data_IF_255997936355
#
_entry.id   IF_255997936355
#
_cell.length_a   1.000
_cell.length_b   1.000
_cell.length_c   1.000
_cell.angle_alpha   90.00
_cell.angle_beta   90.00
_cell.angle_gamma   90.00
#
_symmetry.space_group_name_H-M   'P 1'
#
loop_
_entity.id
_entity.type
_entity.pdbx_description
1 polymer ?
#
# COMPACT_ATOMS: atom_id res chain seq x y z
N UNK A 1 -0.71 -15.31 -13.31
CA UNK A 1 -0.78 -14.35 -12.57
C UNK A 1 -0.11 -13.04 -13.94
N UNK A 2 0.75 -13.02 -15.22
CA UNK A 2 0.90 -12.40 -15.94
C UNK A 2 0.06 -12.08 -16.93
N UNK A 3 -0.54 -13.03 -17.59
CA UNK A 3 -1.97 -12.94 -18.39
C UNK A 3 -3.17 -12.95 -17.38
N UNK A 4 -3.41 -12.54 -16.48
CA UNK A 4 -4.44 -11.85 -15.71
C UNK A 4 -4.30 -10.89 -15.60
N UNK A 5 -3.19 -9.97 -15.86
CA UNK A 5 -3.01 -8.68 -15.74
C UNK A 5 -2.79 -7.95 -16.79
N UNK A 6 -2.55 -8.75 -18.15
CA UNK A 6 -3.50 -8.21 -19.34
C UNK A 6 -4.67 -8.14 -19.58
N UNK A 7 -5.23 -8.39 -18.62
CA UNK A 7 -6.92 -7.62 -18.95
C UNK A 7 -6.89 -6.75 -17.59
N UNK A 8 -7.52 -5.26 -18.54
CA UNK A 8 -7.32 -3.84 -18.27
C UNK A 8 -8.04 -3.68 -16.51
N UNK A 9 -9.09 -4.68 -17.22
CA UNK A 9 -10.04 -4.91 -15.63
C UNK A 9 -9.69 -5.48 -14.74
N UNK A 10 -8.78 -6.27 -14.72
CA UNK A 10 -8.05 -7.04 -13.53
C UNK A 10 -6.79 -6.24 -12.98
N UNK A 11 -6.78 -5.86 -13.77
CA UNK A 11 -4.99 -4.68 -13.18
C UNK A 11 -5.90 -3.48 -12.44
N UNK A 12 -6.95 -3.06 -13.01
CA UNK A 12 -7.11 -1.78 -12.55
C UNK A 12 -8.33 -2.18 -11.10
N UNK A 13 -8.83 -3.35 -10.81
CA UNK A 13 -9.37 -3.71 -10.02
C UNK A 13 -8.26 -3.52 -8.64
N UNK A 14 -7.35 -4.90 -8.97
CA UNK A 14 -6.19 -4.75 -8.31
C UNK A 14 -5.47 -3.62 -8.05
N UNK A 15 -5.43 -2.39 -8.73
CA UNK A 15 -4.71 -1.11 -7.85
C UNK A 15 -5.44 -0.23 -7.32
N UNK A 16 -6.99 -0.81 -7.52
CA UNK A 16 -7.62 0.12 -6.72
C UNK A 16 -7.79 -0.58 -4.93
N UNK A 17 -7.90 -2.21 -5.24
CA UNK A 17 -7.29 -3.02 -3.81
C UNK A 17 -5.99 -2.79 -3.19
N UNK A 18 -4.73 -2.26 -3.80
CA UNK A 18 -3.97 -1.81 -3.54
C UNK A 18 -4.39 -0.62 -2.60
N UNK A 19 -5.10 0.54 -2.84
CA UNK A 19 -5.15 1.73 -2.66
C UNK A 19 -6.27 1.40 -0.88
N UNK A 20 -6.83 0.68 -1.37
CA UNK A 20 -7.29 0.01 0.10
C UNK A 20 -6.58 -0.61 1.19
N UNK A 21 -5.45 -0.99 0.50
CA UNK A 21 -4.69 -1.59 1.93
C UNK A 21 -3.50 -0.58 1.65
N UNK A 22 -3.16 0.71 0.86
CA UNK A 22 -2.62 1.68 1.93
C UNK A 22 -3.47 2.24 3.16
N UNK A 23 -4.59 2.37 2.70
CA UNK A 23 -5.61 2.86 3.86
C UNK A 23 -5.58 1.97 5.28
N UNK A 24 -5.37 0.54 5.04
CA UNK A 24 -5.49 -0.34 6.04
C UNK A 24 -4.15 -0.76 7.08
N UNK A 25 -3.00 -0.44 5.82
CA UNK A 25 -1.74 -0.54 6.62
C UNK A 25 -1.38 0.89 7.16
N UNK A 26 -1.79 2.18 7.05
CA UNK A 26 -1.48 3.18 7.33
C UNK A 26 -2.31 3.52 8.76
N UNK A 27 -3.56 2.86 8.76
CA UNK A 27 -4.65 2.85 10.03
C UNK A 27 -4.08 1.95 10.77
N UNK A 28 -3.58 0.59 10.38
CA UNK A 28 -3.16 -0.67 11.42
C UNK A 28 -1.87 0.08 12.51
N UNK A 29 -1.09 0.25 11.20
CA UNK A 29 0.06 1.07 11.81
C UNK A 29 0.08 1.69 12.85
N UNK A 30 -0.56 2.97 12.94
CA UNK A 30 -1.27 3.70 14.09
C UNK A 30 -1.80 3.01 14.93
N UNK A 31 -2.66 1.88 14.78
CA UNK A 31 -3.41 1.34 15.70
C UNK A 31 -2.81 0.36 16.83
N UNK A 32 -1.87 0.03 16.02
CA UNK A 32 -0.63 -0.83 16.40
C UNK A 32 0.18 -0.14 18.19
N UNK A 33 0.83 1.08 17.19
CA UNK A 33 1.56 1.55 18.06
C UNK A 33 0.99 2.40 19.14
N UNK A 34 -0.92 2.83 18.96
CA UNK A 34 -1.38 2.92 20.26
C UNK A 34 -1.58 1.98 21.38
N UNK A 35 -1.79 1.26 20.73
CA UNK A 35 -2.25 -0.08 21.76
C UNK A 35 -1.13 -0.39 22.84
N UNK A 36 0.41 -0.46 21.83
CA UNK A 36 1.87 -0.62 22.75
C UNK A 36 1.84 0.74 23.75
N UNK A 37 1.17 1.48 24.04
CA UNK A 37 1.02 2.62 24.44
C UNK A 37 1.87 3.90 24.13
N UNK A 38 2.26 3.82 23.06
CA UNK A 38 2.71 4.98 21.98
C UNK A 38 2.08 6.15 21.93
N UNK A 39 0.72 6.96 22.82
CA UNK A 39 -0.05 7.37 22.74
C UNK A 39 0.61 8.89 22.72
N UNK A 40 1.86 9.64 22.83
CA UNK A 40 2.17 11.01 23.23
C UNK A 40 2.41 11.83 22.12
N UNK A 41 1.55 12.89 22.08
CA UNK A 41 1.62 13.47 20.66
C UNK A 41 2.80 13.36 19.54
N UNK A 42 3.63 13.54 19.96
CA UNK A 42 4.93 14.13 19.21
C UNK A 42 5.28 12.52 18.72
N UNK A 43 4.75 11.52 19.55
CA UNK A 43 5.57 10.40 18.92
C UNK A 43 4.62 9.79 17.96
N UNK A 44 3.32 10.03 18.38
CA UNK A 44 1.69 10.07 17.45
C UNK A 44 2.36 10.08 15.88
N UNK A 45 2.90 11.85 15.80
CA UNK A 45 3.01 12.29 14.62
C UNK A 45 4.36 11.65 13.94
N UNK A 46 5.23 11.14 14.78
CA UNK A 46 6.19 10.14 14.03
C UNK A 46 5.60 8.99 13.38
N UNK A 47 4.78 8.19 14.32
CA UNK A 47 4.76 7.04 13.94
C UNK A 47 3.51 7.07 12.43
N UNK A 48 2.89 8.28 12.72
CA UNK A 48 1.55 8.50 11.01
C UNK A 48 2.68 8.74 10.09
N UNK A 49 3.80 9.57 10.19
CA UNK A 49 4.90 9.78 8.86
C UNK A 49 5.34 8.33 9.04
N UNK A 50 5.97 7.85 9.36
CA UNK A 50 6.25 6.38 9.60
C UNK A 50 5.19 5.39 8.73
N UNK A 51 4.06 5.23 9.15
CA UNK A 51 3.53 4.34 8.64
C UNK A 51 2.80 4.97 7.20
N UNK A 52 2.77 6.30 7.10
CA UNK A 52 2.46 7.11 5.55
C UNK A 52 3.71 6.31 4.86
N UNK A 53 4.96 6.51 4.89
CA UNK A 53 6.33 6.27 4.09
C UNK A 53 5.62 4.70 3.92
N UNK A 54 5.83 3.55 5.22
CA UNK A 54 5.85 2.20 5.15
C UNK A 54 4.60 1.74 4.06
N UNK A 55 3.47 2.31 4.00
CA UNK A 55 2.37 2.16 3.39
C UNK A 55 2.89 2.45 1.76
N UNK A 56 3.28 3.31 2.01
CA UNK A 56 3.46 4.37 0.36
C UNK A 56 4.75 3.20 -0.55
N UNK A 57 5.55 2.62 0.26
CA UNK A 57 6.17 1.86 -0.71
C UNK A 57 6.08 0.81 -0.98
N UNK A 58 4.59 -0.04 0.55
CA UNK A 58 4.40 -1.42 -0.29
C UNK A 58 2.99 -1.07 -1.40
N UNK A 59 2.72 -0.22 -0.96
CA UNK A 59 1.41 -0.22 -2.37
C UNK A 59 2.26 0.44 -3.91
N UNK A 60 3.51 0.88 -3.93
CA UNK A 60 4.00 1.07 -5.03
C UNK A 60 4.96 0.28 -5.24
N UNK A 61 4.98 -0.68 -4.24
CA UNK A 61 5.71 -1.91 -5.02
C UNK A 61 4.78 -3.23 -5.57
N UNK A 62 3.93 -3.32 -4.68
CA UNK A 62 2.45 -4.02 -5.58
C UNK A 62 1.83 -3.38 -6.79
N UNK A 63 2.03 -2.10 -6.56
CA UNK A 63 1.16 -1.64 -7.78
C UNK A 63 2.18 -1.74 -9.62
N UNK A 64 3.40 -1.64 -8.73
CA UNK A 64 4.43 -1.81 -10.29
C UNK A 64 4.11 -2.65 -10.84
N UNK A 65 4.32 -4.04 -10.34
CA UNK A 65 3.48 -4.99 -10.67
C UNK A 65 2.38 -5.30 -12.57
N UNK A 66 1.25 -5.37 -11.89
CA UNK A 66 0.40 -4.44 -12.62
C UNK A 66 0.53 -3.65 -13.95
N UNK A 67 0.83 -2.28 -13.56
CA UNK A 67 2.04 -1.66 -14.19
C UNK A 67 2.72 -1.98 -15.30
N UNK A 68 4.00 -2.37 -14.98
CA UNK A 68 4.57 -2.95 -15.77
C UNK A 68 4.63 -4.18 -16.60
N UNK A 69 3.50 -5.06 -16.12
CA UNK A 69 2.42 -6.08 -17.18
C UNK A 69 2.02 -5.13 -18.57
N UNK A 70 1.27 -4.01 -17.89
CA UNK A 70 0.28 -3.37 -18.93
C UNK A 70 1.16 -2.73 -19.92
N UNK A 71 2.29 -2.22 -19.42
CA UNK A 71 3.37 -1.44 -20.40
C UNK A 71 4.57 -2.36 -20.78
N UNK A 72 4.18 -3.65 -20.74
CA UNK A 72 5.52 -4.83 -21.58
C UNK A 72 6.57 -4.82 -21.28
N UNK A 73 6.83 -3.91 -20.12
CA UNK A 73 8.21 -3.96 -19.56
C UNK A 73 8.54 -5.69 -18.76
N UNK A 74 7.68 -6.62 -18.07
CA UNK A 74 7.55 -7.44 -17.72
C UNK A 74 6.70 -8.76 -18.58
N UNK A 75 7.34 -9.33 -18.59
CA UNK A 75 6.64 -10.94 -19.57
C UNK A 75 6.41 -12.21 -19.31
#
# INVERSE_FOLDING_TARGET
VIRSFQQPLIAGVYVVATVCLYFHLFHGVVSLFQTLGVSHPRHLQAVEKFGHALAAIIVIGFASVPIGVLLGVVK
#
